data_IF_421078987980
#
_entry.id   IF_421078987980
#
_cell.length_a   1.000
_cell.length_b   1.000
_cell.length_c   1.000
_cell.angle_alpha   90.00
_cell.angle_beta   90.00
_cell.angle_gamma   90.00
#
_symmetry.space_group_name_H-M   'P 1'
#
loop_
_entity.id
_entity.type
_entity.pdbx_description
1 polymer ?
#
# COMPACT_ATOMS: atom_id res chain seq x y z
N UNK A 1 4.37 15.42 19.79
CA UNK A 1 4.53 14.45 18.90
C UNK A 1 4.46 13.17 19.25
N UNK A 2 3.63 11.60 18.33
CA UNK A 2 3.97 10.72 18.96
C UNK A 2 4.91 10.23 19.14
N UNK A 3 6.16 10.13 18.42
CA UNK A 3 7.35 9.33 18.77
C UNK A 3 8.05 10.39 19.90
N UNK A 4 8.10 11.50 20.08
CA UNK A 4 8.96 12.07 21.10
C UNK A 4 8.51 11.73 22.12
N UNK A 5 7.13 11.43 22.70
CA UNK A 5 5.85 11.12 23.80
C UNK A 5 6.96 9.53 23.96
N UNK A 6 6.69 8.46 22.80
CA UNK A 6 7.48 7.71 23.19
C UNK A 6 8.68 7.51 24.09
N UNK A 7 9.22 7.89 23.02
CA UNK A 7 11.24 8.32 23.63
C UNK A 7 10.99 8.87 25.19
N UNK A 8 10.72 9.80 25.16
CA UNK A 8 10.59 10.27 26.53
C UNK A 8 9.84 9.54 27.89
N UNK A 9 8.55 8.62 27.48
CA UNK A 9 8.69 7.42 28.20
C UNK A 9 9.83 6.68 28.49
N UNK A 10 10.74 5.78 27.11
CA UNK A 10 11.12 4.79 27.53
C UNK A 10 12.36 5.14 28.03
N UNK A 11 13.00 6.13 28.11
CA UNK A 11 14.13 7.01 28.74
C UNK A 11 13.76 6.78 30.22
N UNK A 12 12.50 7.05 30.65
CA UNK A 12 11.98 7.09 31.83
C UNK A 12 12.40 5.50 32.72
N UNK A 13 11.19 4.91 31.62
CA UNK A 13 11.43 3.63 31.99
C UNK A 13 12.90 2.57 32.02
N UNK A 14 13.64 3.05 31.35
CA UNK A 14 15.13 2.46 31.28
C UNK A 14 16.26 3.55 32.10
N UNK A 15 15.83 4.09 33.02
CA UNK A 15 16.03 5.26 34.09
C UNK A 15 17.85 5.91 32.95
N UNK A 16 17.18 6.74 31.96
CA UNK A 16 17.87 6.84 30.79
C UNK A 16 17.88 8.53 31.06
N UNK A 17 18.70 8.92 30.96
CA UNK A 17 18.62 10.51 29.94
C UNK A 17 18.00 10.66 28.48
N UNK A 18 17.31 11.08 28.32
CA UNK A 18 16.59 11.51 26.99
C UNK A 18 17.49 11.50 26.06
N UNK A 19 18.71 11.94 26.03
CA UNK A 19 19.42 11.91 24.89
C UNK A 19 20.44 10.57 24.83
N UNK A 20 20.39 10.15 25.99
CA UNK A 20 21.54 8.84 26.26
C UNK A 20 20.36 7.81 25.49
N UNK A 21 19.47 8.22 25.90
CA UNK A 21 18.03 6.75 24.97
C UNK A 21 18.19 7.73 23.34
N UNK A 22 17.81 8.49 22.98
CA UNK A 22 17.92 8.99 21.89
C UNK A 22 19.60 8.17 20.74
N UNK A 23 20.53 8.02 21.23
CA UNK A 23 21.69 7.43 21.50
C UNK A 23 21.54 5.58 21.11
N UNK A 24 20.38 5.33 21.32
CA UNK A 24 20.49 3.85 21.36
C UNK A 24 19.55 3.75 20.06
N UNK A 25 18.82 4.49 19.87
CA UNK A 25 17.92 4.50 18.67
C UNK A 25 18.45 4.48 16.94
N UNK A 26 19.19 3.51 17.00
CA UNK A 26 20.08 3.50 15.94
C UNK A 26 19.13 2.47 14.79
N UNK A 27 19.11 3.10 13.38
CA UNK A 27 18.71 2.17 12.34
C UNK A 27 18.87 0.53 12.52
N UNK A 28 17.71 -0.20 12.34
CA UNK A 28 18.21 -1.63 12.59
C UNK A 28 18.33 -2.26 13.87
N UNK A 29 18.05 -1.75 14.40
CA UNK A 29 17.50 -1.79 16.25
C UNK A 29 16.32 -1.86 16.72
N UNK A 30 16.21 -3.23 17.94
CA UNK A 30 14.73 -3.96 18.39
C UNK A 30 14.39 -1.91 18.85
N UNK A 31 15.13 -1.40 19.03
CA UNK A 31 14.33 0.01 20.01
C UNK A 31 13.85 1.02 18.87
N UNK A 32 15.02 1.04 17.70
CA UNK A 32 14.58 1.80 16.61
C UNK A 32 13.11 1.22 15.88
N UNK A 33 13.09 -0.33 16.04
CA UNK A 33 11.79 -0.67 15.49
C UNK A 33 10.66 -0.60 15.94
N UNK A 34 10.70 -0.75 17.61
CA UNK A 34 9.44 -0.13 18.55
C UNK A 34 9.49 1.36 18.71
N UNK A 35 10.35 2.15 18.20
CA UNK A 35 9.74 3.75 17.59
C UNK A 35 9.05 3.82 16.98
N UNK A 36 9.77 3.10 15.32
CA UNK A 36 8.98 3.03 13.87
C UNK A 36 7.45 2.23 14.67
N UNK A 37 7.24 1.50 14.88
CA UNK A 37 5.88 0.76 14.97
C UNK A 37 4.92 1.94 16.30
N UNK A 38 5.49 2.32 17.37
CA UNK A 38 4.61 3.27 17.98
C UNK A 38 4.15 4.50 17.34
N UNK A 39 5.13 5.26 16.63
CA UNK A 39 4.96 6.33 16.00
C UNK A 39 4.03 6.30 14.95
N UNK A 40 4.02 4.82 13.94
CA UNK A 40 3.19 4.97 12.67
C UNK A 40 1.40 5.18 13.19
N UNK A 41 0.60 5.50 12.10
CA UNK A 41 -0.55 5.68 12.16
C UNK A 41 -1.40 4.61 11.16
N UNK A 42 -1.76 3.66 11.80
CA UNK A 42 -1.96 2.25 10.81
C UNK A 42 -3.75 2.35 10.61
N UNK A 43 -4.23 3.44 10.26
CA UNK A 43 -5.84 3.20 9.77
C UNK A 43 -6.02 2.69 8.54
N UNK A 44 -6.41 1.65 8.55
CA UNK A 44 -6.83 0.82 6.73
C UNK A 44 -8.17 -0.34 7.00
N UNK A 45 -9.11 -0.54 5.89
CA UNK A 45 -10.28 -0.97 6.00
C UNK A 45 -10.32 -1.66 4.29
N UNK A 46 -10.96 -2.62 4.11
CA UNK A 46 -10.91 -3.08 2.87
C UNK A 46 -11.91 -2.26 1.87
N UNK A 47 -10.92 -2.32 0.68
CA UNK A 47 -11.49 -1.59 -0.01
C UNK A 47 -11.48 -0.14 0.25
N UNK A 48 -10.76 0.47 0.78
CA UNK A 48 -10.44 2.01 1.26
C UNK A 48 -10.69 2.25 0.15
N UNK A 49 -11.46 3.96 -0.23
CA UNK A 49 -11.69 4.82 -1.11
C UNK A 49 -11.70 4.12 -2.72
N UNK A 50 -13.01 3.53 -2.47
CA UNK A 50 -13.90 2.43 -3.64
C UNK A 50 -13.46 3.47 -4.81
N UNK A 51 -13.37 4.62 -5.38
CA UNK A 51 -13.42 4.70 -6.67
C UNK A 51 -12.21 4.34 -7.41
N UNK A 52 -10.69 4.20 -6.53
CA UNK A 52 -9.91 3.32 -7.42
C UNK A 52 -10.10 1.69 -7.65
N UNK A 53 -10.83 1.02 -6.81
CA UNK A 53 -11.01 -0.30 -6.98
C UNK A 53 -12.69 -0.21 -8.46
N UNK A 54 -13.19 0.61 -7.96
CA UNK A 54 -14.46 0.91 -9.46
C UNK A 54 -13.36 1.17 -10.59
N UNK A 55 -12.64 2.66 -10.67
CA UNK A 55 -11.67 2.24 -12.10
C UNK A 55 -11.15 1.46 -12.50
N UNK A 56 -10.15 0.25 -11.37
CA UNK A 56 -9.42 -0.93 -11.83
C UNK A 56 -10.83 -1.72 -12.34
N UNK A 57 -12.39 -2.08 -11.95
CA UNK A 57 -13.17 -2.56 -12.53
C UNK A 57 -13.31 -2.01 -14.03
N UNK A 58 -13.87 -1.42 -14.05
CA UNK A 58 -14.11 -0.79 -15.42
C UNK A 58 -13.65 -0.72 -16.39
N UNK A 59 -12.01 -0.49 -15.85
CA UNK A 59 -11.25 0.79 -16.94
C UNK A 59 -10.17 -0.26 -17.23
N UNK A 60 -9.54 -0.88 -16.48
CA UNK A 60 -8.24 -2.07 -16.21
C UNK A 60 -8.39 -3.56 -16.54
N UNK A 61 -9.61 -4.35 -15.36
CA UNK A 61 -9.17 -5.25 -15.06
C UNK A 61 -9.92 -6.07 -16.69
N UNK A 62 -10.95 -5.71 -17.45
CA UNK A 62 -11.45 -6.51 -18.64
C UNK A 62 -10.50 -7.00 -19.86
N UNK A 63 -9.05 -6.17 -19.75
CA UNK A 63 -7.74 -5.95 -20.47
C UNK A 63 -7.16 -7.27 -20.09
N UNK A 64 -7.07 -7.71 -18.12
CA UNK A 64 -6.37 -8.71 -17.95
C UNK A 64 -7.01 -9.95 -17.76
N UNK A 65 -8.06 -10.45 -17.88
CA UNK A 65 -9.14 -11.08 -17.64
C UNK A 65 -8.15 -12.67 -18.21
N UNK A 66 -7.41 -13.29 -17.38
CA UNK A 66 -7.01 -14.50 -17.73
C UNK A 66 -5.34 -14.44 -17.81
N UNK A 67 -4.89 -12.98 -17.84
CA UNK A 67 -3.56 -12.82 -17.67
C UNK A 67 -3.26 -12.37 -15.86
N UNK A 68 -1.61 -12.57 -15.70
CA UNK A 68 -1.18 -12.23 -14.95
C UNK A 68 -1.32 -10.80 -14.65
N UNK A 69 -1.39 -9.95 -13.00
CA UNK A 69 -1.70 -8.48 -12.82
C UNK A 69 -0.38 -8.33 -11.51
N UNK A 70 1.19 -7.76 -12.01
CA UNK A 70 1.59 -7.81 -10.90
C UNK A 70 2.01 -6.38 -10.11
N UNK A 71 0.88 -6.46 -9.25
CA UNK A 71 0.76 -5.35 -8.33
C UNK A 71 1.41 -4.83 -6.92
N UNK A 72 2.07 -4.07 -6.63
CA UNK A 72 2.69 -3.40 -5.38
C UNK A 72 1.65 -2.28 -4.55
N UNK A 73 1.63 -3.08 -3.08
CA UNK A 73 1.01 -2.15 -2.48
C UNK A 73 1.93 -2.47 -1.29
N UNK A 74 2.81 -0.82 -1.50
CA UNK A 74 3.44 0.03 -0.45
C UNK A 74 2.66 1.00 1.06
N UNK A 75 3.47 0.42 1.94
CA UNK A 75 2.57 1.04 3.11
C UNK A 75 1.17 0.18 3.57
N UNK A 76 1.31 -0.54 3.02
CA UNK A 76 0.16 -1.87 3.26
C UNK A 76 -0.34 -1.78 4.83
N UNK A 77 -0.21 -1.45 5.78
CA UNK A 77 -0.92 -1.72 7.54
C UNK A 77 -0.92 -3.31 7.67
N UNK A 78 -2.18 -3.68 8.02
CA UNK A 78 -2.47 -5.14 8.32
C UNK A 78 -3.27 -6.05 7.22
N UNK A 79 -2.84 -5.33 5.94
CA UNK A 79 -3.14 -5.92 4.89
C UNK A 79 -4.54 -5.86 4.11
N UNK A 80 -5.52 -4.87 4.82
CA UNK A 80 -6.67 -4.94 3.68
C UNK A 80 -6.29 -4.48 2.65
N UNK A 81 -5.71 -3.30 2.24
CA UNK A 81 -5.44 -2.67 0.65
C UNK A 81 -5.35 -4.10 0.07
N UNK A 82 -4.22 -5.11 -0.16
CA UNK A 82 -3.47 -6.29 -0.59
C UNK A 82 -4.67 -6.87 -1.10
N UNK A 83 -5.40 -7.65 0.63
CA UNK A 83 -6.29 -8.66 0.34
C UNK A 83 -7.40 -7.87 -0.68
N UNK A 84 -8.00 -6.74 -0.22
CA UNK A 84 -8.91 -6.53 -1.26
C UNK A 84 -8.89 -6.53 -3.02
N UNK A 85 -7.21 -6.09 -3.53
CA UNK A 85 -6.71 -5.86 -4.69
C UNK A 85 -6.61 -7.65 -5.40
N UNK A 86 -6.18 -8.44 -4.16
CA UNK A 86 -6.19 -10.04 -4.61
C UNK A 86 -8.12 -10.33 -4.79
N UNK A 87 -9.04 -9.69 -4.30
CA UNK A 87 -9.98 -10.30 -4.18
C UNK A 87 -10.96 -9.92 -5.37
N UNK A 88 -10.50 -8.39 -5.79
CA UNK A 88 -10.81 -7.75 -6.81
C UNK A 88 -10.65 -8.71 -8.09
N UNK A 89 -9.17 -8.81 -8.19
CA UNK A 89 -8.46 -9.59 -9.53
C UNK A 89 -9.20 -11.05 -9.74
N UNK A 90 -8.65 -11.58 -8.39
CA UNK A 90 -9.68 -12.94 -8.71
C UNK A 90 -11.31 -13.12 -9.30
N UNK A 91 -11.77 -12.19 -8.71
CA UNK A 91 -13.40 -12.04 -9.21
C UNK A 91 -13.60 -11.51 -10.85
N UNK A 92 -12.50 -10.99 -10.85
CA UNK A 92 -12.53 -10.98 -12.10
C UNK A 92 -11.45 -11.25 -13.47
N UNK A 93 -11.11 -12.60 -12.53
CA UNK A 93 -10.37 -13.71 -13.09
C UNK A 93 -9.08 -13.23 -14.20
N UNK A 94 -8.64 -12.33 -13.22
CA UNK A 94 -7.23 -11.90 -13.65
C UNK A 94 -6.14 -12.75 -12.52
N UNK A 95 -5.45 -13.43 -13.11
CA UNK A 95 -4.06 -14.11 -11.69
C UNK A 95 -3.44 -13.18 -10.99
N UNK A 96 -3.60 -12.84 -9.58
CA UNK A 96 -3.15 -11.97 -9.09
C UNK A 96 -1.60 -12.51 -8.72
N UNK A 97 -0.69 -11.21 -8.60
CA UNK A 97 0.66 -11.34 -8.19
C UNK A 97 1.18 -10.13 -7.63
N UNK A 98 0.99 -10.29 -6.20
CA UNK A 98 0.72 -9.41 -5.33
C UNK A 98 1.91 -8.97 -4.47
N UNK A 99 2.80 -8.10 -4.31
CA UNK A 99 3.80 -7.54 -3.31
C UNK A 99 3.20 -6.59 -2.15
N UNK A 100 3.04 -6.84 -0.96
CA UNK A 100 2.88 -6.02 0.14
C UNK A 100 3.80 -5.52 0.80
N UNK A 101 3.86 -4.70 1.06
CA UNK A 101 5.27 -3.97 1.99
C UNK A 101 4.83 -3.03 3.10
N UNK A 102 5.29 -2.87 4.23
CA UNK A 102 5.42 -1.69 5.36
C UNK A 102 6.48 -1.77 6.54
N UNK A 103 6.80 -0.67 6.75
CA UNK A 103 7.58 -0.06 7.73
C UNK A 103 7.20 -0.99 9.08
N UNK A 104 5.74 -0.91 9.28
CA UNK A 104 5.60 -1.20 10.75
C UNK A 104 5.63 -3.36 10.88
N UNK A 105 6.15 -3.42 11.58
CA UNK A 105 6.52 -5.39 11.67
C UNK A 105 5.35 -5.91 12.15
N UNK A 106 4.64 -4.85 13.63
CA UNK A 106 3.66 -5.32 14.05
C UNK A 106 2.24 -5.70 13.12
N UNK A 107 2.15 -4.30 12.59
CA UNK A 107 1.15 -4.45 11.43
C UNK A 107 1.41 -5.83 10.07
N UNK A 108 2.00 -5.81 9.80
CA UNK A 108 2.81 -6.98 8.91
C UNK A 108 2.27 -8.28 9.45
N UNK A 109 2.56 -8.39 11.11
CA UNK A 109 2.51 -9.66 11.94
C UNK A 109 0.74 -9.83 12.04
N UNK A 110 0.31 -9.00 12.32
CA UNK A 110 -1.59 -8.78 11.71
C UNK A 110 -2.13 -9.53 11.15
N UNK A 111 -1.37 -8.73 9.38
CA UNK A 111 -1.30 -9.43 8.18
C UNK A 111 -1.24 -10.91 8.07
N UNK A 112 -0.19 -11.23 8.77
CA UNK A 112 -0.01 -12.54 8.64
C UNK A 112 -0.70 -13.98 9.16
N UNK A 113 -1.54 -13.53 10.32
CA UNK A 113 -2.53 -13.76 10.84
C UNK A 113 -3.85 -13.92 10.88
N UNK A 114 -3.89 -12.77 9.63
CA UNK A 114 -5.46 -13.11 8.78
C UNK A 114 -6.36 -13.13 9.51
N UNK A 115 -6.95 -12.16 10.82
CA UNK A 115 -8.38 -11.89 11.70
C UNK A 115 -8.48 -10.54 11.86
N UNK A 116 -9.40 -10.50 11.21
CA UNK A 116 -10.17 -8.87 10.49
C UNK A 116 -11.57 -9.05 11.34
N UNK A 117 -11.49 -7.19 12.53
CA UNK A 117 -12.45 -7.19 13.16
C UNK A 117 -14.04 -6.51 12.02
N UNK A 118 -14.84 -5.89 12.74
CA UNK A 118 -15.59 -5.28 12.42
C UNK A 118 -15.10 -3.54 11.64
N UNK A 119 -13.94 -3.79 12.14
CA UNK A 119 -13.29 -2.20 12.15
C UNK A 119 -12.69 -2.12 10.63
N UNK A 120 -12.31 -3.20 10.32
CA UNK A 120 -11.74 -3.21 9.08
C UNK A 120 -12.85 -3.66 7.64
N UNK A 121 -14.35 -3.67 8.07
CA UNK A 121 -15.55 -3.25 6.97
C UNK A 121 -15.95 -1.73 7.13
N UNK A 122 -15.16 -1.20 6.62
CA UNK A 122 -16.04 0.34 6.60
C UNK A 122 -17.12 0.50 5.75
N UNK A 123 -18.02 2.14 5.76
CA UNK A 123 -19.33 2.04 4.84
C UNK A 123 -18.81 2.21 3.77
N UNK A 124 -17.81 3.26 3.12
CA UNK A 124 -16.92 3.02 2.63
C UNK A 124 -16.27 1.76 1.69
N UNK A 125 -16.55 1.73 0.61
CA UNK A 125 -15.86 0.29 -0.23
C UNK A 125 -17.45 -0.78 0.35
N UNK A 126 -18.07 -0.74 0.75
CA UNK A 126 -19.11 -1.63 1.17
C UNK A 126 -19.64 -2.97 0.48
N UNK A 127 -20.04 -2.16 -1.14
CA UNK A 127 -21.08 -2.80 -2.65
C UNK A 127 -19.40 -4.13 -2.63
N UNK A 128 -18.39 -3.53 -2.37
CA UNK A 128 -16.96 -4.58 -2.38
C UNK A 128 -16.91 -5.72 -1.74
N UNK A 129 -17.59 -5.57 -0.28
CA UNK A 129 -17.55 -6.34 0.67
C UNK A 129 -18.03 -7.66 0.44
N UNK A 130 -19.10 -8.32 -0.11
CA UNK A 130 -19.15 -9.62 -1.17
C UNK A 130 -18.33 -10.01 -1.66
N UNK A 131 -17.45 -9.71 -2.47
CA UNK A 131 -16.52 -10.29 -3.23
C UNK A 131 -15.20 -11.12 -2.27
N UNK A 132 -15.05 -10.48 -1.22
CA UNK A 132 -14.66 -11.33 -0.33
C UNK A 132 -14.58 -12.91 -0.03
N UNK A 133 -15.94 -12.46 0.24
CA UNK A 133 -16.71 -14.14 0.42
C UNK A 133 -16.89 -15.09 -0.81
N UNK A 134 -17.32 -14.21 -2.37
CA UNK A 134 -17.45 -14.46 -3.23
C UNK A 134 -16.14 -15.48 -3.75
N UNK A 135 -15.18 -15.17 -3.70
CA UNK A 135 -13.75 -15.13 -3.92
C UNK A 135 -13.12 -16.35 -3.14
N UNK A 136 -13.74 -16.34 -1.77
CA UNK A 136 -13.13 -17.71 -0.77
C UNK A 136 -12.13 -17.09 -0.30
N UNK A 137 -11.66 -15.43 -0.19
CA UNK A 137 -10.98 -15.05 0.08
C UNK A 137 -10.53 -14.97 1.84
N UNK A 138 -11.59 -15.03 2.30
CA UNK A 138 -11.97 -15.87 3.57
C UNK A 138 -13.42 -15.97 4.11
N UNK A 139 -13.78 -15.98 5.74
CA UNK A 139 -15.47 -15.94 5.77
C UNK A 139 -15.11 -15.30 7.65
N UNK A 140 -16.25 -15.21 7.70
CA UNK A 140 -16.77 -14.76 9.01
C UNK A 140 -17.01 -16.19 9.88
N UNK A 141 -16.83 -15.70 10.97
CA UNK A 141 -16.47 -16.45 12.09
C UNK A 141 -16.76 -16.01 13.10
N UNK A 142 -17.45 -15.97 14.42
CA UNK A 142 -17.85 -15.35 15.76
C UNK A 142 -17.65 -13.82 15.28
N UNK A 143 -17.79 -13.26 14.19
CA UNK A 143 -18.06 -11.66 14.20
C UNK A 143 -16.62 -11.37 13.79
N UNK A 144 -15.63 -12.24 13.41
CA UNK A 144 -14.65 -11.95 13.08
C UNK A 144 -14.17 -12.38 11.21
N UNK A 145 -13.86 -11.93 10.61
CA UNK A 145 -13.24 -12.05 9.19
C UNK A 145 -12.33 -12.62 9.26
N UNK A 146 -11.99 -14.33 9.07
CA UNK A 146 -10.67 -14.57 8.66
C UNK A 146 -10.15 -15.48 7.24
N UNK A 147 -9.30 -14.73 7.12
CA UNK A 147 -8.46 -14.75 6.25
C UNK A 147 -7.80 -16.60 5.42
N UNK A 148 -8.42 -16.77 4.33
CA UNK A 148 -7.76 -18.09 4.02
C UNK A 148 -6.61 -17.72 3.70
N UNK A 149 -5.64 -19.05 4.27
CA UNK A 149 -4.05 -19.03 3.93
C UNK A 149 -3.36 -19.06 2.90
N UNK A 150 -4.55 -19.43 1.67
CA UNK A 150 -4.09 -19.77 0.22
C UNK A 150 -4.26 -18.42 -0.33
N UNK A 151 -4.47 -17.36 0.21
CA UNK A 151 -4.32 -15.96 -0.38
C UNK A 151 -2.38 -15.69 -0.29
N UNK A 152 -2.33 -16.61 0.75
CA UNK A 152 -0.24 -15.64 0.59
C UNK A 152 0.37 -16.78 -0.43
N UNK A 153 -0.32 -17.71 -1.48
CA UNK A 153 0.18 -18.59 -2.82
C UNK A 153 0.40 -17.23 -3.49
N UNK A 154 -0.55 -16.07 -3.16
CA UNK A 154 -0.38 -15.28 -4.32
C UNK A 154 0.26 -13.64 -3.74
N UNK A 155 0.21 -13.36 -2.71
CA UNK A 155 0.94 -12.36 -1.74
C UNK A 155 1.99 -12.27 -1.02
N UNK A 156 3.46 -11.58 -1.62
CA UNK A 156 4.59 -11.80 -1.00
C UNK A 156 4.65 -10.78 -0.05
N UNK A 157 4.58 -10.81 1.49
CA UNK A 157 4.62 -9.86 2.68
C UNK A 157 6.43 -9.65 2.61
N UNK A 158 6.52 -8.20 2.75
CA UNK A 158 8.17 -7.91 3.28
C UNK A 158 7.85 -6.51 3.65
N UNK A 159 8.46 -6.93 5.08
CA UNK A 159 9.19 -4.96 5.86
C UNK A 159 9.99 -4.30 4.71
N UNK A 160 9.44 -3.63 4.76
CA UNK A 160 10.45 -2.42 3.89
C UNK A 160 9.93 -0.89 4.22
N UNK A 161 10.85 0.05 4.46
CA UNK A 161 11.29 1.69 4.27
C UNK A 161 10.91 2.04 3.15
N UNK A 162 9.62 2.36 2.44
CA UNK A 162 9.73 3.87 1.68
C UNK A 162 11.06 4.67 1.55
N UNK A 163 11.35 5.81 2.57
CA UNK A 163 12.19 6.46 3.66
C UNK A 163 13.25 6.09 3.40
N UNK A 164 13.69 4.71 3.11
CA UNK A 164 15.07 4.11 3.32
C UNK A 164 15.93 4.39 1.70
N UNK A 165 15.75 5.14 1.12
CA UNK A 165 16.23 5.64 -0.47
C UNK A 165 16.98 4.55 -1.53
N UNK A 166 16.62 3.69 -1.30
CA UNK A 166 16.38 2.55 -2.10
C UNK A 166 15.46 1.85 -2.90
N UNK A 167 15.84 1.14 -3.81
CA UNK A 167 14.97 0.41 -4.59
C UNK A 167 14.30 -0.83 -3.91
N UNK A 168 13.00 -1.44 -3.85
CA UNK A 168 12.69 -3.06 -3.47
C UNK A 168 13.01 -3.90 -4.48
N UNK A 169 13.90 -5.06 -3.79
CA UNK A 169 14.28 -5.67 -4.06
C UNK A 169 13.78 -7.82 -4.36
N UNK A 170 12.62 -7.46 -4.01
CA UNK A 170 11.32 -8.41 -3.75
C UNK A 170 10.71 -8.68 -4.93
N UNK A 171 10.67 -7.77 -5.83
CA UNK A 171 10.24 -7.31 -7.30
C UNK A 171 10.97 -6.77 -8.36
N UNK A 172 10.63 -7.49 -9.81
CA UNK A 172 11.69 -6.62 -10.61
C UNK A 172 10.56 -5.21 -10.69
N UNK A 173 9.47 -5.72 -11.82
CA UNK A 173 8.56 -4.63 -11.81
C UNK A 173 7.37 -5.19 -11.31
N UNK A 174 6.30 -4.10 -11.50
CA UNK A 174 5.01 -3.86 -11.28
C UNK A 174 3.57 -3.15 -12.04
N UNK A 175 3.11 -3.23 -12.74
CA UNK A 175 1.99 -2.78 -13.67
C UNK A 175 1.40 -1.82 -12.93
N UNK A 176 0.93 -1.99 -11.53
CA UNK A 176 0.47 -1.28 -10.56
C UNK A 176 0.77 -0.85 -9.25
N UNK A 177 1.37 -0.04 -9.00
CA UNK A 177 2.05 0.41 -7.25
C UNK A 177 0.47 1.65 -6.99
N UNK A 178 0.36 0.96 -5.50
CA UNK A 178 -0.51 1.56 -4.66
C UNK A 178 0.37 2.30 -3.31
N UNK A 179 0.50 3.70 -3.43
CA UNK A 179 1.32 4.16 -1.95
C UNK A 179 0.13 5.03 -1.64
N UNK A 180 -0.44 4.39 -1.01
CA UNK A 180 -1.73 5.37 -0.64
C UNK A 180 -1.37 5.73 1.07
N UNK A 181 -1.90 7.26 1.73
CA UNK A 181 -1.84 7.22 2.87
C UNK A 181 -0.68 7.45 3.50
N UNK A 182 0.22 7.32 3.05
CA UNK A 182 1.41 7.49 3.30
C UNK A 182 2.44 9.01 3.37
N UNK A 183 1.89 9.22 2.10
CA UNK A 183 2.77 10.39 1.20
C UNK A 183 2.31 11.80 2.14
N UNK A 184 1.17 11.96 3.32
CA UNK A 184 0.73 12.67 4.20
C UNK A 184 2.16 13.08 5.52
N UNK A 185 3.29 12.16 5.43
CA UNK A 185 3.90 11.88 6.23
C UNK A 185 5.66 12.54 5.83
N UNK A 186 5.60 12.39 4.24
CA UNK A 186 6.78 12.95 3.89
C UNK A 186 6.81 14.30 3.51
N UNK A 187 7.81 14.95 3.87
CA UNK A 187 8.35 16.50 2.96
C UNK A 187 8.01 15.99 1.49
N UNK A 188 8.42 17.51 0.83
CA UNK A 188 8.65 16.87 -0.81
C UNK A 188 9.99 16.74 -1.31
N UNK A 189 10.78 16.27 -0.45
CA UNK A 189 11.73 16.37 -0.77
C UNK A 189 12.24 14.36 -0.85
N UNK A 190 11.56 13.96 -0.18
CA UNK A 190 10.81 12.31 0.02
C UNK A 190 10.09 12.01 -0.59
N UNK A 191 9.00 12.79 -1.12
CA UNK A 191 7.42 12.54 -2.00
C UNK A 191 8.24 12.75 -3.23
N UNK A 192 9.53 13.07 -3.59
CA UNK A 192 10.04 12.77 -5.34
C UNK A 192 11.07 11.63 -5.05
N UNK A 193 11.64 11.47 -3.85
CA UNK A 193 12.20 10.77 -4.06
C UNK A 193 11.69 9.16 -3.84
N UNK A 194 10.83 9.41 -3.34
CA UNK A 194 9.71 7.98 -3.41
C UNK A 194 9.10 7.97 -4.98
N UNK A 195 8.32 8.62 -5.18
CA UNK A 195 8.15 9.27 -6.67
C UNK A 195 9.23 8.49 -7.91
N UNK A 196 9.94 8.58 -7.78
CA UNK A 196 10.87 8.43 -8.34
C UNK A 196 11.49 6.81 -8.33
N UNK A 197 11.49 6.40 -7.55
CA UNK A 197 11.64 5.04 -6.75
C UNK A 197 10.70 4.07 -7.49
N UNK A 198 9.27 4.64 -7.66
CA UNK A 198 8.35 3.58 -7.92
C UNK A 198 8.39 3.81 -8.95
N UNK A 199 8.81 4.67 -10.09
CA UNK A 199 8.51 5.30 -11.10
C UNK A 199 9.52 4.20 -11.84
N UNK A 200 11.07 4.21 -11.09
CA UNK A 200 11.85 2.71 -11.80
C UNK A 200 11.29 1.70 -11.60
N UNK A 201 10.27 1.11 -10.63
CA UNK A 201 9.94 0.13 -10.44
C UNK A 201 8.95 -0.42 -11.05
N UNK A 202 8.25 0.91 -12.07
CA UNK A 202 6.95 0.62 -12.69
C UNK A 202 7.07 0.00 -14.54
N UNK A 203 6.37 -0.69 -14.57
CA UNK A 203 6.35 -0.95 -15.59
C UNK A 203 5.81 0.00 -16.94
N UNK A 204 6.37 -0.27 -18.36
CA UNK A 204 5.84 1.00 -19.02
C UNK A 204 4.30 0.92 -19.12
N UNK A 205 3.90 1.96 -19.09
CA UNK A 205 2.52 2.16 -19.20
C UNK A 205 1.49 1.88 -17.60
N UNK A 206 2.60 1.43 -16.93
CA UNK A 206 1.80 1.33 -15.26
C UNK A 206 1.42 2.70 -14.67
N UNK A 207 0.93 2.34 -13.57
CA UNK A 207 0.13 3.24 -12.63
C UNK A 207 0.29 3.15 -11.21
N UNK A 208 0.77 4.16 -10.68
CA UNK A 208 0.78 4.89 -9.13
C UNK A 208 0.05 5.41 -8.92
N UNK A 209 -1.42 4.29 -7.77
CA UNK A 209 -2.29 5.23 -6.72
C UNK A 209 -1.95 5.75 -6.26
N UNK A 210 -1.86 7.10 -5.09
CA UNK A 210 -1.87 7.49 -4.13
C UNK A 210 -3.45 7.91 -3.68
N UNK A 211 -3.59 8.34 -2.37
CA UNK A 211 -5.01 8.54 -1.85
C UNK A 211 -5.22 9.90 -2.61
N UNK A 212 -6.70 10.37 -3.11
CA UNK A 212 -7.14 11.63 -3.68
C UNK A 212 -6.80 12.23 -2.72
N UNK A 213 -6.77 12.53 -1.41
CA UNK A 213 -6.24 14.25 -0.80
C UNK A 213 -4.81 14.17 -0.94
N UNK A 214 -3.58 12.77 -0.84
CA UNK A 214 -2.55 12.87 -1.50
C UNK A 214 -1.84 13.70 -2.76
N UNK A 215 -2.63 13.27 -4.28
CA UNK A 215 -2.33 13.24 -4.88
C UNK A 215 -3.09 14.62 -5.69
N UNK A 216 -3.89 15.06 -5.13
CA UNK A 216 -4.25 16.74 -5.29
C UNK A 216 -3.31 17.60 -4.48
N UNK A 217 -2.69 16.93 -3.67
CA UNK A 217 -1.28 18.03 -3.01
C UNK A 217 -0.14 17.59 -3.94
N UNK A 218 0.12 17.01 -4.54
CA UNK A 218 1.14 16.63 -5.30
C UNK A 218 1.69 17.73 -6.61
N UNK A 219 2.36 18.67 -6.30
CA UNK A 219 2.76 19.67 -7.40
C UNK A 219 3.77 18.80 -8.49
N UNK A 220 3.59 19.78 -9.75
CA UNK A 220 4.12 19.07 -10.94
C UNK A 220 5.22 18.81 -10.86
N UNK A 221 6.36 19.65 -10.36
CA UNK A 221 7.87 19.07 -10.07
C UNK A 221 8.21 18.47 -9.07
N UNK A 222 7.30 17.70 -8.54
CA UNK A 222 7.63 16.35 -7.71
C UNK A 222 7.41 15.14 -8.55
N UNK A 223 6.55 15.48 -9.77
CA UNK A 223 6.25 14.25 -10.64
C UNK A 223 7.19 14.01 -10.97
N UNK A 224 8.06 12.63 -11.37
CA UNK A 224 9.24 12.60 -12.44
C UNK A 224 8.68 12.85 -13.71
N UNK A 225 9.84 13.17 -14.77
CA UNK A 225 9.64 13.65 -16.29
C UNK A 225 9.18 12.23 -16.53
N UNK A 226 9.26 11.30 -16.05
CA UNK A 226 8.71 10.09 -17.10
C UNK A 226 7.33 9.37 -16.83
N UNK A 227 6.60 10.15 -16.16
CA UNK A 227 5.15 10.02 -15.23
C UNK A 227 4.16 11.44 -15.47
N UNK A 228 2.94 10.75 -15.46
CA UNK A 228 1.91 12.15 -16.04
C UNK A 228 0.85 11.70 -15.12
N UNK A 229 0.19 12.89 -14.34
CA UNK A 229 -0.95 12.79 -13.63
C UNK A 229 -2.17 12.60 -14.40
N UNK A 230 -2.68 11.90 -14.36
CA UNK A 230 -4.26 11.63 -15.01
C UNK A 230 -5.53 11.60 -13.83
N UNK A 231 -6.51 12.15 -14.58
CA UNK A 231 -7.89 12.27 -14.25
C UNK A 231 -8.81 11.74 -15.51
N UNK A 232 -9.69 10.62 -15.07
CA UNK A 232 -10.37 9.87 -16.06
C UNK A 232 -12.14 10.23 -15.21
N UNK A 233 -12.18 11.61 -14.37
CA UNK A 233 -13.33 12.00 -13.98
C UNK A 233 -13.85 11.14 -12.86
N UNK A 234 -13.21 9.90 -12.54
CA UNK A 234 -13.53 9.63 -11.22
C UNK A 234 -12.62 9.44 -10.52
N UNK A 235 -11.43 8.91 -10.79
CA UNK A 235 -9.97 9.35 -9.67
C UNK A 235 -8.99 9.72 -10.46
N UNK A 236 -8.13 10.13 -9.61
CA UNK A 236 -6.87 10.47 -10.19
C UNK A 236 -5.30 9.31 -9.84
N UNK A 237 -4.63 9.42 -10.74
CA UNK A 237 -3.14 8.44 -10.64
C UNK A 237 -2.02 9.00 -11.40
N UNK A 238 -0.74 8.74 -10.89
CA UNK A 238 0.06 9.20 -12.13
C UNK A 238 -0.12 7.50 -12.96
N UNK A 239 0.52 8.13 -14.53
CA UNK A 239 0.80 6.77 -15.40
C UNK A 239 2.44 7.16 -15.83
N UNK A 240 2.88 5.93 -16.20
CA UNK A 240 3.99 6.06 -16.47
C UNK A 240 3.65 6.15 -18.22
N UNK A 241 4.74 7.24 -18.79
CA UNK A 241 4.81 7.41 -20.15
C UNK A 241 5.36 6.56 -21.12
N UNK A 242 4.70 5.88 -21.64
CA UNK A 242 4.93 5.06 -22.87
C UNK A 242 5.42 5.40 -24.10
N UNK A 243 6.44 4.96 -24.66
CA UNK A 243 7.12 5.45 -26.22
C UNK A 243 6.44 5.11 -27.02
N UNK A 244 5.40 3.67 -26.65
CA UNK A 244 4.53 3.03 -27.75
C UNK A 244 3.42 3.66 -27.04
N UNK A 245 2.37 3.51 -27.87
CA UNK A 245 0.52 3.73 -27.03
C UNK A 245 0.84 2.65 -26.40
N UNK A 246 0.49 2.63 -25.16
CA UNK A 246 0.04 1.29 -24.40
C UNK A 246 -1.43 0.79 -24.76
N UNK A 247 -1.92 -0.52 -24.34
CA UNK A 247 -3.24 -0.70 -24.42
C UNK A 247 -4.06 0.27 -23.63
N UNK A 248 -3.78 0.71 -22.27
CA UNK A 248 -4.27 1.69 -21.47
C UNK A 248 -4.15 2.82 -22.04
N UNK A 249 -3.89 3.09 -22.58
CA UNK A 249 -3.59 4.57 -22.89
C UNK A 249 -5.00 4.76 -23.45
N UNK A 250 -5.27 4.11 -24.60
CA UNK A 250 -6.55 4.04 -25.62
C UNK A 250 -7.68 4.11 -25.26
N UNK A 251 -7.88 3.42 -24.17
CA UNK A 251 -9.29 3.13 -22.80
C UNK A 251 -9.65 4.02 -22.09
N UNK A 252 -8.10 5.56 -21.81
CA UNK A 252 -8.87 6.02 -20.85
C UNK A 252 -8.94 7.42 -21.78
#
# INVERSE_FOLDING_TARGET
IVGEKYVEKNALEKSLPFEEYCDLLVPDTVEFENLINAATTNETYFFREKAHFEFLQKTILPFYRGKELVVWSGACSSGEEPISLYALLKFWGVKPKIYASDIDSNELDLFKKGVYSKYSFNVDGKEFHKILEETKTGSFENEKFILNQDVFNHITVKQFNLAGKRLPDFFDKADIIFLRNVFIYFDNNLRKEVLNLAAEKLAPGGLIFLSVSEICCIDSDLIPDSMEKVNNGSTYFLMKKDGTKSVLINTI
#
